data_IF_240508260032
#
_entry.id   IF_240508260032
#
_cell.length_a   1.000
_cell.length_b   1.000
_cell.length_c   1.000
_cell.angle_alpha   90.00
_cell.angle_beta   90.00
_cell.angle_gamma   90.00
#
_symmetry.space_group_name_H-M   'P 1'
#
loop_
_entity.id
_entity.type
_entity.pdbx_description
1 polymer ?
#
# COMPACT_ATOMS: atom_id res chain seq x y z
N UNK A 1 5.75 16.23 19.27
CA UNK A 1 5.13 15.96 17.62
C UNK A 1 6.82 15.64 17.26
N UNK A 2 7.07 14.20 17.15
CA UNK A 2 8.07 14.04 15.82
C UNK A 2 7.52 13.86 14.73
N UNK A 3 8.38 14.72 13.16
CA UNK A 3 7.60 14.91 12.28
C UNK A 3 8.47 13.23 11.52
N UNK A 4 7.29 12.59 11.48
CA UNK A 4 7.98 11.49 10.75
C UNK A 4 8.38 11.71 9.33
N UNK A 5 9.28 10.83 8.68
CA UNK A 5 9.60 11.02 7.72
C UNK A 5 9.08 10.68 6.67
N UNK A 6 8.62 12.25 5.78
CA UNK A 6 8.01 12.21 4.38
C UNK A 6 8.08 11.79 3.10
N UNK A 7 9.66 11.44 3.33
CA UNK A 7 9.86 10.41 1.59
C UNK A 7 9.95 9.14 1.95
N UNK A 8 10.34 8.27 0.87
CA UNK A 8 11.08 7.09 0.52
C UNK A 8 12.26 6.99 0.66
N UNK A 9 13.18 6.50 1.21
CA UNK A 9 14.36 6.31 1.44
C UNK A 9 14.82 4.69 1.16
N UNK A 10 15.87 4.69 0.76
CA UNK A 10 16.51 3.64 1.27
C UNK A 10 16.80 2.82 1.99
N UNK A 11 16.46 1.93 2.89
CA UNK A 11 17.12 1.04 3.98
C UNK A 11 18.24 0.34 3.49
N UNK A 12 19.17 0.79 3.96
CA UNK A 12 20.50 -0.28 3.79
C UNK A 12 20.65 -1.58 4.89
N UNK A 13 19.85 -1.72 5.97
CA UNK A 13 19.89 -2.87 7.18
C UNK A 13 18.95 -3.87 5.81
N UNK A 14 18.22 -3.74 5.51
CA UNK A 14 17.12 -4.66 4.36
C UNK A 14 17.62 -4.59 2.90
N UNK A 15 18.21 -3.73 2.40
CA UNK A 15 18.85 -3.63 1.03
C UNK A 15 17.61 -2.76 0.44
N UNK A 16 16.41 -2.48 1.13
CA UNK A 16 14.80 -1.82 0.47
C UNK A 16 14.76 -0.86 0.35
N UNK A 17 14.04 -0.38 -0.96
CA UNK A 17 13.18 1.04 -1.02
C UNK A 17 12.07 1.44 0.02
N UNK A 18 11.88 2.11 1.03
CA UNK A 18 11.08 1.99 2.22
C UNK A 18 10.22 2.96 2.50
N UNK A 19 9.14 2.63 2.16
CA UNK A 19 8.01 3.48 1.97
C UNK A 19 7.42 4.23 3.93
N UNK A 20 7.78 5.10 4.12
CA UNK A 20 7.58 5.99 5.82
C UNK A 20 6.34 5.04 6.41
N UNK A 21 6.30 5.48 7.45
CA UNK A 21 5.39 4.41 8.46
C UNK A 21 4.25 6.05 8.50
N UNK A 22 3.13 5.34 8.23
CA UNK A 22 1.75 6.01 8.64
C UNK A 22 1.18 5.60 9.85
N UNK A 23 0.31 5.98 10.35
CA UNK A 23 -0.02 6.18 11.95
C UNK A 23 -0.66 4.70 12.30
N UNK A 24 -0.31 4.18 12.98
CA UNK A 24 -0.82 2.65 13.75
C UNK A 24 -2.04 2.37 14.02
N UNK A 25 -2.80 3.35 14.49
CA UNK A 25 -4.57 3.37 14.47
C UNK A 25 -5.07 3.21 13.14
N UNK A 26 -4.61 3.35 11.81
CA UNK A 26 -4.74 3.31 10.60
C UNK A 26 -4.14 1.88 10.07
N UNK A 27 -3.24 0.89 10.80
CA UNK A 27 -2.65 0.03 9.33
C UNK A 27 -4.04 -1.01 9.15
N UNK A 28 -2.96 -1.79 8.10
CA UNK A 28 -3.97 -2.34 7.43
C UNK A 28 -3.45 -4.04 7.29
N UNK A 29 -5.15 -4.60 7.86
CA UNK A 29 -4.50 -5.89 7.73
C UNK A 29 -4.03 -6.82 6.92
N UNK A 30 -3.46 -7.83 7.07
CA UNK A 30 -2.42 -8.69 6.05
C UNK A 30 -3.51 -10.42 5.60
N UNK A 31 -4.08 -10.77 4.81
CA UNK A 31 -4.78 -11.76 4.77
C UNK A 31 -3.86 -12.80 5.12
N UNK A 32 -4.33 -14.03 5.90
CA UNK A 32 -3.39 -15.10 5.98
C UNK A 32 -4.16 -16.37 5.72
N UNK A 33 -3.46 -17.57 4.97
CA UNK A 33 -3.84 -18.56 4.15
C UNK A 33 -2.77 -19.74 5.06
N UNK A 34 -3.23 -20.48 5.33
CA UNK A 34 -2.96 -22.23 5.85
C UNK A 34 -1.07 -22.22 5.17
N UNK A 35 -0.74 -21.96 4.12
CA UNK A 35 0.18 -22.33 3.46
C UNK A 35 1.40 -21.27 4.18
N UNK A 36 0.67 -20.22 4.69
CA UNK A 36 1.62 -18.76 4.62
C UNK A 36 1.74 -18.66 5.91
N UNK A 37 1.33 -19.58 7.09
CA UNK A 37 0.88 -19.70 8.62
C UNK A 37 2.61 -19.99 9.20
N UNK A 38 2.98 -20.99 8.68
CA UNK A 38 4.50 -21.76 8.50
C UNK A 38 5.60 -20.71 8.42
N UNK A 39 5.24 -20.11 7.62
CA UNK A 39 6.64 -18.70 7.29
C UNK A 39 6.10 -17.58 8.05
N UNK A 40 5.29 -17.25 8.34
CA UNK A 40 4.79 -15.94 8.87
C UNK A 40 5.39 -16.71 10.51
N UNK A 41 4.69 -17.78 11.11
CA UNK A 41 5.31 -17.58 13.02
C UNK A 41 7.15 -18.55 12.73
N UNK A 42 7.62 -18.16 11.61
CA UNK A 42 9.20 -18.63 11.81
C UNK A 42 9.98 -16.83 11.72
N UNK A 43 8.93 -16.09 10.59
CA UNK A 43 9.40 -14.29 10.64
C UNK A 43 9.26 -13.72 12.09
N UNK A 44 8.02 -13.83 12.84
CA UNK A 44 7.48 -13.55 13.75
C UNK A 44 8.28 -14.21 14.73
N UNK A 45 8.65 -15.37 15.44
CA UNK A 45 9.76 -16.07 15.97
C UNK A 45 11.29 -15.42 15.90
N UNK A 46 11.54 -15.13 14.53
CA UNK A 46 12.66 -14.26 14.35
C UNK A 46 12.88 -13.18 14.75
N UNK A 47 12.12 -12.41 14.79
CA UNK A 47 11.88 -11.08 14.56
C UNK A 47 11.90 -10.95 16.24
N UNK A 48 11.46 -11.66 16.99
CA UNK A 48 11.19 -11.64 18.62
C UNK A 48 12.14 -11.59 18.80
N UNK A 49 12.73 -12.80 18.73
CA UNK A 49 14.27 -12.95 19.22
C UNK A 49 15.66 -11.98 18.80
N UNK A 50 15.42 -11.57 17.89
CA UNK A 50 16.47 -10.30 17.60
C UNK A 50 15.85 -8.88 18.30
N UNK A 51 14.85 -8.90 18.32
CA UNK A 51 13.81 -7.68 19.43
C UNK A 51 14.68 -7.92 21.15
N UNK A 52 14.37 -8.99 21.60
CA UNK A 52 14.40 -9.28 22.97
C UNK A 52 16.33 -9.58 22.93
N UNK A 53 16.97 -9.97 21.93
CA UNK A 53 18.56 -9.69 22.39
C UNK A 53 18.78 -8.13 22.01
N UNK A 54 18.33 -7.35 21.69
CA UNK A 54 18.66 -5.92 21.45
C UNK A 54 18.46 -5.19 22.43
N UNK A 55 17.41 -5.70 22.93
CA UNK A 55 17.01 -4.66 24.53
C UNK A 55 17.86 -5.80 25.32
N UNK A 56 18.27 -6.69 25.56
CA UNK A 56 19.36 -7.13 26.73
C UNK A 56 20.76 -6.82 26.36
N UNK A 57 21.12 -5.87 25.12
CA UNK A 57 22.15 -5.52 24.82
C UNK A 57 22.34 -3.34 25.21
N UNK A 58 21.25 -3.47 25.82
CA UNK A 58 21.00 -2.02 25.94
C UNK A 58 20.79 -0.81 25.05
N UNK A 59 20.81 -1.93 23.75
CA UNK A 59 20.45 -0.92 22.56
C UNK A 59 19.28 -0.11 22.41
N UNK A 60 19.31 0.67 22.11
CA UNK A 60 17.51 1.85 22.16
C UNK A 60 16.95 0.78 20.71
N UNK A 61 15.94 0.85 21.44
CA UNK A 61 15.10 -0.36 20.73
C UNK A 61 14.85 0.08 19.26
N UNK A 62 15.25 -1.05 18.46
CA UNK A 62 15.09 -0.60 16.67
C UNK A 62 13.91 -0.08 16.25
N UNK A 63 13.24 0.75 15.29
CA UNK A 63 12.13 0.87 15.02
C UNK A 63 11.83 -0.61 14.95
N UNK A 64 10.50 -0.60 15.74
CA UNK A 64 10.00 -2.01 16.01
C UNK A 64 9.70 -2.28 17.22
N UNK A 65 10.53 -2.35 18.27
CA UNK A 65 10.26 -2.70 19.88
C UNK A 65 9.30 -2.20 20.31
N UNK A 66 7.97 -3.54 20.86
CA UNK A 66 7.40 -3.48 21.98
C UNK A 66 6.97 -1.68 22.21
N UNK A 67 5.93 -1.70 21.82
CA UNK A 67 5.42 -0.20 22.51
C UNK A 67 4.31 -0.67 23.97
N UNK A 68 4.30 0.50 24.80
CA UNK A 68 3.37 -0.06 26.00
C UNK A 68 2.40 -1.12 25.79
N UNK A 69 1.73 -0.85 24.37
CA UNK A 69 0.59 -1.94 23.84
C UNK A 69 1.88 -3.15 23.18
N UNK A 70 1.91 -4.22 23.71
CA UNK A 70 2.42 -5.54 23.40
C UNK A 70 2.44 -5.88 21.80
N UNK A 71 3.22 -4.91 21.19
CA UNK A 71 3.42 -4.64 19.39
C UNK A 71 4.93 -5.12 18.93
N UNK A 72 5.21 -6.16 18.58
CA UNK A 72 6.21 -6.19 17.53
C UNK A 72 6.02 -5.51 16.53
N UNK A 73 7.35 -4.32 16.12
CA UNK A 73 7.14 -3.87 14.65
C UNK A 73 8.23 -4.55 14.05
N UNK A 74 8.04 -5.04 13.13
CA UNK A 74 8.59 -5.73 11.64
C UNK A 74 8.58 -5.04 10.48
N UNK A 75 9.88 -5.31 9.52
CA UNK A 75 9.97 -5.01 8.16
C UNK A 75 9.37 -5.65 7.68
N UNK A 76 8.65 -5.60 6.47
CA UNK A 76 8.15 -6.82 5.91
C UNK A 76 8.29 -5.54 3.73
N UNK A 77 8.37 -6.23 2.90
CA UNK A 77 8.44 -6.47 1.59
C UNK A 77 7.70 -6.46 0.84
N UNK A 78 7.32 -5.86 -0.14
CA UNK A 78 5.69 -5.86 -0.71
C UNK A 78 5.96 -6.29 -2.56
N UNK A 79 5.36 -7.21 -2.64
CA UNK A 79 5.89 -8.06 -3.92
C UNK A 79 4.43 -8.09 -4.49
N UNK A 80 4.08 -6.99 -5.77
CA UNK A 80 3.36 -7.67 -6.83
C UNK A 80 3.49 -8.55 -7.65
N UNK A 81 2.22 -9.42 -7.74
CA UNK A 81 2.29 -10.64 -8.22
C UNK A 81 0.98 -10.34 -9.02
N UNK A 82 1.82 -10.07 -10.06
CA UNK A 82 0.95 -10.25 -11.60
C UNK A 82 0.29 -11.70 -12.15
N UNK A 83 1.25 -12.94 -11.81
CA UNK A 83 1.10 -14.07 -11.88
C UNK A 83 -0.17 -14.37 -11.35
N UNK A 84 -0.84 -14.36 -10.00
CA UNK A 84 -1.41 -14.88 -9.13
C UNK A 84 -2.55 -14.92 -10.06
N UNK A 85 -3.32 -15.75 -10.27
CA UNK A 85 -4.74 -16.55 -11.09
C UNK A 85 -6.05 -16.15 -10.58
N UNK A 86 -6.29 -15.21 -8.98
CA UNK A 86 -7.54 -14.87 -8.61
C UNK A 86 -7.26 -13.51 -9.08
N UNK A 87 -6.09 -12.79 -8.65
CA UNK A 87 -5.91 -11.29 -8.90
C UNK A 87 -4.77 -11.16 -9.78
N UNK A 88 -4.67 -10.82 -10.66
CA UNK A 88 -3.59 -10.04 -11.03
C UNK A 88 -2.89 -8.89 -10.65
N UNK A 89 -3.52 -7.75 -9.75
CA UNK A 89 -3.35 -7.05 -9.28
C UNK A 89 -2.72 -7.39 -7.72
N UNK A 90 -2.63 -8.56 -7.53
CA UNK A 90 -2.27 -8.57 -6.12
C UNK A 90 -1.25 -8.06 -5.76
N UNK A 91 -1.21 -7.85 -4.52
CA UNK A 91 0.40 -7.49 -3.56
C UNK A 91 0.42 -8.50 -2.37
N UNK A 92 1.49 -9.33 -2.39
CA UNK A 92 1.99 -10.23 -1.77
C UNK A 92 3.02 -9.38 -0.54
N UNK A 93 2.07 -9.75 0.89
CA UNK A 93 3.71 -9.25 2.19
C UNK A 93 4.33 -10.97 2.04
N UNK A 94 5.71 -10.31 2.04
CA UNK A 94 6.66 -10.98 2.14
C UNK A 94 7.94 -10.60 3.39
N UNK A 95 8.54 -11.94 4.05
CA UNK A 95 10.00 -10.65 4.86
C UNK A 95 10.88 -10.55 4.54
N UNK A 96 11.53 -9.55 4.08
CA UNK A 96 12.78 -8.86 4.49
C UNK A 96 13.58 -9.90 3.44
N UNK A 97 14.30 -9.40 2.07
CA UNK A 97 15.20 -10.36 1.56
C UNK A 97 16.62 -10.35 2.73
N UNK A 98 17.09 -9.53 3.29
CA UNK A 98 17.70 -9.70 4.35
C UNK A 98 17.89 -11.36 5.40
N UNK A 99 16.41 -12.06 5.17
CA UNK A 99 15.74 -13.11 5.49
C UNK A 99 16.39 -14.36 4.72
N UNK A 100 17.01 -14.16 3.61
CA UNK A 100 17.46 -15.35 2.35
C UNK A 100 16.18 -15.88 1.94
N UNK A 101 16.58 -16.30 0.58
CA UNK A 101 15.59 -17.18 0.01
C UNK A 101 14.26 -16.43 -1.30
N UNK A 102 13.81 -17.14 -1.94
CA UNK A 102 12.85 -16.62 -2.75
C UNK A 102 11.77 -16.04 -2.00
N UNK A 103 11.45 -14.94 -2.41
CA UNK A 103 9.88 -14.01 -2.21
C UNK A 103 8.29 -15.05 -2.31
N UNK A 104 8.95 -16.01 -2.88
CA UNK A 104 7.60 -17.59 -2.57
C UNK A 104 8.03 -18.40 -0.80
N UNK A 105 9.30 -18.49 -0.80
CA UNK A 105 9.50 -19.34 0.64
C UNK A 105 9.65 -18.20 1.91
N UNK A 106 9.38 -16.69 1.91
CA UNK A 106 9.70 -15.78 2.96
C UNK A 106 7.61 -15.00 2.56
N UNK A 107 6.74 -15.86 1.88
CA UNK A 107 5.41 -14.95 1.68
C UNK A 107 4.76 -15.45 3.14
N UNK A 108 4.66 -13.65 3.46
CA UNK A 108 3.70 -13.92 4.51
C UNK A 108 1.73 -13.84 4.41
N UNK A 109 1.36 -14.28 3.23
CA UNK A 109 0.14 -13.60 2.93
C UNK A 109 -0.26 -12.57 1.71
N UNK A 110 -1.15 -11.81 1.52
CA UNK A 110 -1.58 -10.82 0.73
C UNK A 110 -2.17 -9.98 1.30
N UNK A 111 -2.36 -8.33 0.41
CA UNK A 111 -3.30 -7.48 1.23
C UNK A 111 -4.53 -7.76 0.61
N UNK A 112 -5.53 -7.37 1.51
CA UNK A 112 -6.98 -7.75 0.96
C UNK A 112 -7.01 -6.63 -0.59
N UNK A 113 -8.13 -6.88 -1.28
CA UNK A 113 -8.33 -6.32 -2.94
C UNK A 113 -9.08 -4.80 -2.18
N UNK A 114 -10.07 -4.74 -1.09
CA UNK A 114 -9.89 -3.33 -0.81
C UNK A 114 -9.32 -2.15 -0.83
N UNK A 115 -8.33 -2.95 -0.09
CA UNK A 115 -7.01 -1.87 -0.03
C UNK A 115 -6.07 -1.66 -1.48
N UNK A 116 -6.19 -2.72 -1.98
CA UNK A 116 -5.30 -2.46 -3.05
C UNK A 116 -6.32 -1.47 -4.40
N UNK A 117 -7.32 -0.86 -3.99
CA UNK A 117 -7.91 -0.30 -4.94
C UNK A 117 -7.72 1.52 -5.08
N UNK A 118 -7.52 1.93 -3.55
CA UNK A 118 -6.56 3.03 -3.07
C UNK A 118 -5.48 2.77 -3.36
N UNK A 119 -4.83 1.79 -2.93
CA UNK A 119 -2.93 1.85 -2.50
C UNK A 119 -2.47 0.78 -4.00
N UNK A 120 -2.77 -0.26 -3.94
CA UNK A 120 -2.36 -1.01 -4.92
C UNK A 120 -1.33 -0.79 -6.45
N UNK A 121 -2.49 1.10 -6.96
CA UNK A 121 -1.65 0.95 -8.05
C UNK A 121 -0.17 1.81 -7.95
N UNK A 122 -0.07 2.44 -7.10
CA UNK A 122 0.90 3.42 -6.43
C UNK A 122 2.00 2.22 -6.06
N UNK A 123 1.76 1.37 -4.97
CA UNK A 123 2.74 0.36 -5.08
C UNK A 123 3.58 -0.54 -6.03
N UNK A 124 2.73 -0.93 -6.40
CA UNK A 124 3.10 -1.42 -8.34
C UNK A 124 3.83 -0.08 -8.54
N UNK A 125 3.32 0.91 -8.78
CA UNK A 125 4.27 2.05 -9.62
C UNK A 125 5.97 1.60 -8.38
N UNK A 126 5.69 1.89 -7.76
CA UNK A 126 6.80 2.23 -6.20
C UNK A 126 7.93 0.56 -6.64
N UNK A 127 7.17 -0.52 -6.41
CA UNK A 127 8.22 -1.77 -7.20
C UNK A 127 8.54 -2.17 -8.61
N UNK A 128 8.15 -1.28 -9.29
CA UNK A 128 8.24 -1.31 -10.54
C UNK A 128 9.81 -0.08 -11.12
N UNK A 129 9.91 1.28 -10.28
CA UNK A 129 10.23 2.26 -10.74
C UNK A 129 11.67 2.00 -10.43
N UNK A 130 11.72 0.93 -9.49
CA UNK A 130 13.75 0.93 -8.67
C UNK A 130 14.20 -0.93 -9.12
N UNK A 131 15.34 -0.91 -9.29
CA UNK A 131 15.53 -2.66 -9.06
C UNK A 131 15.41 -3.37 -7.59
N UNK A 132 14.83 -2.05 -6.70
CA UNK A 132 14.99 -2.71 -5.56
C UNK A 132 14.02 -3.22 -4.93
N UNK A 133 13.75 -4.19 -4.07
CA UNK A 133 12.57 -4.54 -3.38
C UNK A 133 11.52 -3.36 -2.73
N UNK A 134 10.55 -2.94 -2.77
CA UNK A 134 9.68 -2.41 -2.68
C UNK A 134 9.30 -2.83 -0.91
N UNK A 135 10.21 -2.03 0.46
CA UNK A 135 9.22 -2.41 1.85
C UNK A 135 8.45 -1.29 2.57
N UNK A 136 7.85 -1.58 3.35
CA UNK A 136 6.94 -0.88 4.64
C UNK A 136 7.23 -1.69 5.71
N UNK A 137 6.92 -0.69 7.02
CA UNK A 137 7.21 -0.80 8.50
C UNK A 137 5.53 -1.66 8.35
N UNK A 138 5.47 -2.62 9.48
CA UNK A 138 4.26 -3.36 9.86
C UNK A 138 4.37 -3.56 11.51
N UNK A 139 3.28 -3.75 11.85
CA UNK A 139 3.41 -4.46 13.57
C UNK A 139 2.29 -6.08 13.46
N UNK A 140 2.74 -6.46 14.43
CA UNK A 140 2.47 -7.72 14.94
C UNK A 140 1.98 -7.72 16.39
N UNK A 141 0.75 -8.18 16.57
CA UNK A 141 0.08 -8.10 17.88
C UNK A 141 0.64 -9.01 18.90
N UNK A 142 1.27 -9.34 20.17
CA UNK A 142 1.49 -9.95 20.48
C UNK A 142 0.84 -10.14 22.39
N UNK A 143 0.00 -11.23 22.50
CA UNK A 143 -0.62 -11.87 23.82
C UNK A 143 0.43 -12.95 24.56
N UNK A 144 0.78 -12.68 25.67
CA UNK A 144 1.59 -13.77 26.40
C UNK A 144 0.01 -14.88 26.72
N UNK A 145 0.57 -15.86 26.39
CA UNK A 145 -0.11 -17.31 26.98
C UNK A 145 -0.10 -17.66 27.95
N UNK A 146 -1.01 -16.96 29.59
CA UNK A 146 -1.26 -17.05 30.85
C UNK A 146 -1.87 -18.46 30.63
N UNK A 147 -1.16 -19.44 31.48
CA UNK A 147 -1.85 -20.75 31.76
C UNK A 147 -3.07 -20.88 32.50
N UNK A 148 -3.06 -19.52 33.47
CA UNK A 148 -3.90 -19.60 35.15
C UNK A 148 -5.30 -18.75 34.48
N UNK A 149 -5.22 -18.38 33.42
CA UNK A 149 -6.17 -17.20 33.59
C UNK A 149 -7.48 -17.59 32.27
N UNK A 150 -7.85 -18.95 31.69
CA UNK A 150 -8.38 -19.04 30.88
C UNK A 150 -9.12 -20.39 31.53
N UNK A 151 -10.65 -20.33 31.41
CA UNK A 151 -11.66 -20.96 31.89
C UNK A 151 -11.35 -22.59 30.76
N UNK A 152 -10.72 -24.00 31.80
CA UNK A 152 -10.84 -25.09 30.76
C UNK A 152 -11.85 -25.58 29.94
N UNK A 153 -12.90 -24.74 29.40
CA UNK A 153 -14.11 -24.99 29.25
C UNK A 153 -14.73 -24.11 27.45
N UNK A 154 -13.42 -23.06 27.42
CA UNK A 154 -13.70 -22.45 26.04
C UNK A 154 -12.48 -22.60 24.80
N UNK A 155 -11.62 -23.19 25.24
CA UNK A 155 -10.40 -23.04 24.59
C UNK A 155 -9.39 -24.67 24.33
N UNK A 156 -10.45 -25.63 23.38
CA UNK A 156 -9.26 -27.26 23.44
C UNK A 156 -8.36 -26.27 22.83
N UNK A 157 -7.24 -26.64 23.90
CA UNK A 157 -5.48 -27.02 24.06
C UNK A 157 -5.02 -27.81 22.93
N UNK A 158 -6.20 -29.09 22.50
CA UNK A 158 -5.52 -30.22 21.57
C UNK A 158 -5.97 -29.63 20.18
N UNK A 159 -6.60 -28.54 20.00
CA UNK A 159 -6.94 -28.19 18.57
C UNK A 159 -6.01 -27.48 17.74
N UNK A 160 -5.53 -28.41 16.81
CA UNK A 160 -3.77 -27.98 16.21
C UNK A 160 -3.92 -26.81 15.07
N UNK A 161 -5.33 -26.40 14.98
CA UNK A 161 -5.74 -24.90 14.74
C UNK A 161 -5.56 -23.51 15.13
N UNK A 162 -5.39 -23.75 16.44
CA UNK A 162 -5.26 -22.45 17.58
C UNK A 162 -3.56 -22.60 18.07
N UNK A 163 -3.13 -24.24 17.97
CA UNK A 163 -1.83 -24.02 18.28
C UNK A 163 -0.53 -22.81 17.09
N UNK A 164 -1.38 -22.42 15.73
CA UNK A 164 -0.69 -21.72 15.02
C UNK A 164 -0.34 -20.42 14.50
N UNK A 165 -0.80 -19.92 15.94
CA UNK A 165 -0.61 -18.45 16.14
C UNK A 165 0.40 -18.76 17.58
N UNK A 166 1.25 -19.38 17.94
CA UNK A 166 1.97 -19.24 18.66
C UNK A 166 3.89 -19.16 18.33
N UNK A 167 4.27 -17.86 19.11
CA UNK A 167 5.55 -18.20 19.07
C UNK A 167 6.37 -18.09 20.45
N UNK A 168 7.76 -18.27 20.90
CA UNK A 168 7.98 -18.46 22.25
C UNK A 168 9.34 -17.23 22.45
N UNK A 169 9.23 -16.54 23.30
CA UNK A 169 10.40 -15.62 24.15
C UNK A 169 11.33 -16.33 24.47
N UNK A 170 12.49 -15.42 24.54
CA UNK A 170 13.88 -16.08 24.57
C UNK A 170 13.96 -16.44 26.40
N UNK A 171 12.55 -16.33 27.14
CA UNK A 171 12.58 -16.70 28.25
C UNK A 171 11.86 -17.69 28.53
N UNK A 172 11.44 -18.60 27.65
CA UNK A 172 10.06 -19.32 27.35
C UNK A 172 9.02 -19.22 27.84
N UNK A 173 8.64 -17.84 27.58
CA UNK A 173 7.51 -17.24 27.67
C UNK A 173 6.45 -17.40 25.96
N UNK A 174 5.54 -17.99 26.11
CA UNK A 174 4.51 -18.24 24.82
C UNK A 174 4.16 -16.70 24.79
N UNK A 175 3.78 -16.86 23.67
CA UNK A 175 3.06 -15.74 23.06
C UNK A 175 1.82 -15.93 21.75
N UNK A 176 0.77 -15.58 21.78
CA UNK A 176 -0.15 -15.56 20.76
C UNK A 176 0.15 -14.49 20.05
N UNK A 177 0.21 -14.45 19.10
CA UNK A 177 0.21 -13.80 17.68
C UNK A 177 -0.76 -13.19 16.67
N UNK A 178 -1.26 -12.10 16.37
CA UNK A 178 -2.18 -11.57 15.39
C UNK A 178 -1.56 -11.32 13.96
N UNK A 179 -2.45 -11.24 12.94
CA UNK A 179 -1.76 -11.21 11.68
C UNK A 179 -1.40 -10.13 11.64
N UNK A 180 -0.09 -9.76 10.81
CA UNK A 180 0.28 -8.48 10.87
C UNK A 180 -0.46 -7.38 10.31
N UNK A 181 -0.22 -5.85 10.28
CA UNK A 181 -0.79 -4.77 10.54
C UNK A 181 -0.01 -3.87 9.55
N UNK A 182 0.42 -3.63 7.98
CA UNK A 182 0.71 -2.77 7.34
C UNK A 182 1.09 -1.45 8.02
N UNK A 183 1.73 -0.50 8.43
CA UNK A 183 1.68 0.68 8.81
C UNK A 183 2.00 1.75 7.62
N UNK A 184 0.78 1.45 6.21
CA UNK A 184 0.72 2.33 5.08
C UNK A 184 0.49 3.65 5.66
N UNK A 185 0.84 5.32 4.75
CA UNK A 185 0.40 6.31 4.77
C UNK A 185 -0.84 6.37 4.03
N UNK A 186 -0.97 7.82 4.64
CA UNK A 186 -2.63 7.87 3.69
C UNK A 186 -2.58 7.68 2.00
N UNK A 187 -3.67 7.45 1.46
CA UNK A 187 -3.42 6.96 -0.01
C UNK A 187 -2.66 8.25 -0.96
N UNK A 188 -3.21 9.67 -0.84
CA UNK A 188 -2.61 11.04 -1.20
C UNK A 188 -1.33 10.53 -1.35
N UNK A 189 -0.63 10.62 0.17
CA UNK A 189 0.68 11.14 0.17
C UNK A 189 1.69 10.06 0.01
N UNK A 190 0.90 8.42 -0.36
CA UNK A 190 1.84 7.62 -0.90
C UNK A 190 1.89 7.78 -2.39
N UNK A 191 1.07 8.16 -2.92
CA UNK A 191 0.82 8.68 -4.60
C UNK A 191 1.82 9.85 -4.69
N UNK A 192 1.81 11.15 -3.93
CA UNK A 192 2.57 12.09 -3.88
C UNK A 192 4.31 11.41 -3.85
N UNK A 193 4.03 10.70 -2.94
CA UNK A 193 5.30 10.42 -2.42
C UNK A 193 5.89 9.21 -4.39
N UNK A 194 5.02 8.50 -4.68
CA UNK A 194 5.56 7.55 -6.14
C UNK A 194 6.09 8.57 -7.13
N UNK A 195 4.96 9.74 -7.46
CA UNK A 195 5.50 10.70 -8.25
C UNK A 195 6.58 10.86 -8.07
N UNK A 196 7.15 11.61 -6.65
CA UNK A 196 8.44 12.14 -6.32
C UNK A 196 9.53 11.40 -6.16
N UNK A 197 9.48 10.31 -6.26
CA UNK A 197 10.12 9.05 -6.26
C UNK A 197 10.40 8.40 -8.18
N UNK A 198 9.56 8.81 -8.63
CA UNK A 198 9.77 8.84 -10.05
C UNK A 198 10.43 9.77 -10.74
N UNK A 199 10.24 10.82 -10.18
CA UNK A 199 10.94 11.76 -11.17
C UNK A 199 12.38 11.81 -11.20
N UNK A 200 12.64 11.52 -9.48
CA UNK A 200 13.36 11.19 -9.10
C UNK A 200 14.96 10.05 -9.87
N UNK A 201 14.25 8.94 -9.81
CA UNK A 201 15.01 7.95 -10.55
C UNK A 201 14.84 7.55 -12.06
N UNK A 202 13.50 7.95 -12.65
CA UNK A 202 13.34 7.78 -14.00
C UNK A 202 12.52 9.22 -14.58
N UNK A 203 13.14 10.49 -14.95
CA UNK A 203 12.67 11.66 -15.27
C UNK A 203 11.68 11.60 -16.44
N UNK A 204 11.94 10.77 -16.82
CA UNK A 204 11.06 10.30 -18.35
C UNK A 204 10.13 9.25 -18.34
N UNK A 205 10.08 8.64 -17.39
CA UNK A 205 8.99 7.18 -17.48
C UNK A 205 7.86 7.91 -17.03
N UNK A 206 6.64 7.93 -17.55
CA UNK A 206 5.25 7.95 -17.29
C UNK A 206 4.77 6.32 -16.33
N UNK A 207 4.26 7.17 -15.38
CA UNK A 207 3.89 6.27 -14.59
C UNK A 207 2.42 5.75 -14.73
N UNK A 208 1.86 4.94 -15.87
CA UNK A 208 0.42 4.24 -15.91
C UNK A 208 -0.47 3.84 -14.97
N UNK A 209 -0.27 3.91 -13.53
CA UNK A 209 -0.82 3.63 -12.42
C UNK A 209 -1.07 4.63 -11.47
N UNK A 210 -0.68 6.00 -11.32
CA UNK A 210 -1.56 6.52 -10.84
C UNK A 210 -2.52 7.16 -11.01
N UNK A 211 -3.35 6.70 -11.21
CA UNK A 211 -4.68 7.29 -11.40
C UNK A 211 -4.74 8.31 -10.68
N UNK A 212 -4.81 9.79 -11.75
CA UNK A 212 -4.96 11.13 -11.47
C UNK A 212 -6.40 10.85 -10.50
N UNK A 213 -6.67 10.94 -9.33
CA UNK A 213 -7.22 11.42 -8.22
C UNK A 213 -7.81 12.76 -8.10
N UNK A 214 -8.63 12.81 -8.45
CA UNK A 214 -9.45 14.46 -8.33
C UNK A 214 -10.52 14.64 -7.80
N UNK A 215 -10.87 15.79 -6.88
CA UNK A 215 -11.94 16.05 -6.06
C UNK A 215 -12.76 16.49 -7.42
N UNK A 216 -13.89 16.12 -7.29
CA UNK A 216 -15.59 16.16 -8.10
C UNK A 216 -15.30 18.07 -7.45
N UNK A 217 -15.99 18.56 -9.16
CA UNK A 217 -16.69 20.17 -8.70
C UNK A 217 -18.02 20.12 -8.12
N UNK A 218 -18.12 21.13 -7.38
CA UNK A 218 -19.30 21.23 -6.85
C UNK A 218 -20.69 20.50 -7.22
N UNK A 219 -21.52 19.49 -6.42
CA UNK A 219 -22.19 19.10 -7.09
C UNK A 219 -22.28 17.84 -8.60
N UNK A 220 -21.33 17.97 -9.03
CA UNK A 220 -20.91 17.20 -9.87
C UNK A 220 -21.42 15.49 -9.94
N UNK A 221 -20.88 15.21 -9.16
CA UNK A 221 -21.64 13.37 -8.88
C UNK A 221 -22.67 13.21 -8.63
N UNK A 222 -23.40 14.06 -8.08
CA UNK A 222 -24.94 13.66 -7.87
C UNK A 222 -25.26 14.09 -9.10
N UNK A 223 -24.79 14.92 -10.03
CA UNK A 223 -25.43 14.95 -11.62
C UNK A 223 -25.02 13.70 -12.69
N UNK A 224 -23.46 13.22 -11.85
CA UNK A 224 -23.09 12.03 -12.94
C UNK A 224 -23.83 10.59 -12.92
N UNK A 225 -24.58 10.79 -11.29
CA UNK A 225 -25.35 9.80 -11.23
C UNK A 225 -26.40 9.77 -11.48
N UNK A 226 -27.12 10.88 -11.75
CA UNK A 226 -28.39 11.14 -12.57
C UNK A 226 -28.39 10.29 -14.36
N UNK A 227 -27.00 10.78 -14.68
CA UNK A 227 -26.80 10.40 -16.27
C UNK A 227 -26.16 8.47 -15.97
N UNK A 228 -25.48 8.36 -15.22
CA UNK A 228 -25.25 7.02 -15.26
C UNK A 228 -24.83 5.82 -14.03
N UNK A 229 -25.50 4.93 -14.00
CA UNK A 229 -24.99 4.30 -12.86
C UNK A 229 -23.76 3.27 -12.94
N UNK A 230 -22.97 3.62 -13.85
CA UNK A 230 -21.95 2.76 -14.03
C UNK A 230 -20.46 3.52 -13.59
N UNK A 231 -19.89 2.50 -12.44
CA UNK A 231 -18.53 3.10 -11.56
C UNK A 231 -17.65 3.60 -12.52
N UNK A 232 -17.43 2.63 -13.75
CA UNK A 232 -16.60 3.24 -15.06
C UNK A 232 -16.82 3.85 -16.18
N UNK A 233 -16.08 4.89 -16.59
CA UNK A 233 -17.17 5.36 -17.83
C UNK A 233 -15.81 6.21 -18.35
N UNK A 234 -15.97 6.74 -19.52
CA UNK A 234 -15.21 7.43 -20.66
C UNK A 234 -15.75 9.06 -20.11
N UNK A 235 -14.53 9.55 -19.60
CA UNK A 235 -14.42 10.97 -19.99
C UNK A 235 -13.63 11.73 -21.07
N UNK A 236 -13.81 13.45 -21.64
CA UNK A 236 -13.16 13.76 -22.19
C UNK A 236 -12.06 14.71 -21.70
N UNK A 237 -11.14 14.84 -21.62
CA UNK A 237 -9.99 15.69 -21.11
C UNK A 237 -9.94 16.81 -22.01
N UNK A 238 -10.20 17.99 -21.40
CA UNK A 238 -9.96 19.19 -21.98
C UNK A 238 -8.79 20.14 -21.55
N UNK A 239 -7.71 20.37 -22.17
CA UNK A 239 -6.23 20.96 -21.99
C UNK A 239 -6.29 22.81 -21.78
N UNK A 240 -7.16 23.30 -21.50
CA UNK A 240 -7.46 24.93 -21.24
C UNK A 240 -6.30 25.67 -20.46
N UNK A 241 -5.39 26.37 -21.28
CA UNK A 241 -4.12 26.89 -20.76
C UNK A 241 -3.43 26.09 -19.46
N UNK A 242 -3.38 26.51 -18.48
CA UNK A 242 -2.85 25.60 -17.35
C UNK A 242 -3.63 24.78 -16.51
N UNK A 243 -5.18 24.30 -16.66
CA UNK A 243 -5.87 23.06 -16.44
C UNK A 243 -6.07 22.23 -17.34
N UNK A 244 -6.36 21.00 -17.03
CA UNK A 244 -7.35 20.19 -18.00
C UNK A 244 -8.55 19.99 -16.99
N UNK A 245 -9.83 20.37 -17.72
CA UNK A 245 -10.74 19.86 -17.36
C UNK A 245 -12.06 18.43 -17.87
N UNK A 246 -12.12 17.53 -17.04
CA UNK A 246 -12.30 16.33 -17.06
C UNK A 246 -13.82 16.58 -17.33
N UNK A 247 -14.28 16.06 -18.40
CA UNK A 247 -15.90 15.84 -18.76
C UNK A 247 -16.66 14.65 -18.99
N UNK A 248 -17.48 14.26 -18.64
CA UNK A 248 -18.42 13.21 -18.77
C UNK A 248 -19.91 13.42 -19.87
N UNK A 249 -19.35 13.72 -21.07
CA UNK A 249 -20.54 14.90 -22.49
C UNK A 249 -20.26 16.04 -22.05
N UNK A 250 -21.04 16.86 -21.66
CA UNK A 250 -21.25 18.13 -21.01
C UNK A 250 -20.79 18.65 -19.70
N UNK A 251 -21.15 17.00 -18.84
CA UNK A 251 -20.90 17.48 -17.55
C UNK A 251 -19.77 17.94 -17.04
N UNK A 252 -19.03 18.78 -15.90
CA UNK A 252 -17.69 18.76 -15.81
C UNK A 252 -17.43 18.45 -14.54
N UNK A 253 -16.67 17.33 -14.54
CA UNK A 253 -16.83 16.31 -13.39
C UNK A 253 -15.28 16.75 -12.15
N UNK A 254 -14.64 17.58 -12.74
CA UNK A 254 -13.20 18.09 -12.19
C UNK A 254 -11.98 19.00 -13.26
N UNK A 255 -11.51 19.50 -12.31
CA UNK A 255 -10.67 20.75 -13.03
C UNK A 255 -9.16 20.08 -12.44
N UNK A 256 -8.57 20.02 -13.22
CA UNK A 256 -7.03 19.35 -12.80
C UNK A 256 -6.14 20.57 -12.90
N UNK A 257 -5.43 21.01 -11.87
CA UNK A 257 -5.07 22.79 -11.90
C UNK A 257 -3.22 22.28 -11.53
N UNK A 258 -2.66 23.05 -12.89
CA UNK A 258 -0.77 23.30 -11.99
C UNK A 258 -1.04 23.47 -10.88
N UNK A 259 -1.43 22.88 -9.76
CA UNK A 259 -0.95 23.28 -8.47
C UNK A 259 0.77 23.04 -8.16
N UNK A 260 0.93 23.78 -6.67
CA UNK A 260 2.23 24.23 -6.66
C UNK A 260 2.48 22.00 -6.39
N UNK A 261 3.49 21.66 -7.05
CA UNK A 261 4.56 20.57 -7.43
C UNK A 261 4.21 19.60 -8.77
N UNK A 262 3.46 20.42 -9.24
CA UNK A 262 3.16 20.17 -10.76
C UNK A 262 2.61 18.60 -10.96
N UNK A 263 1.36 18.26 -9.88
CA UNK A 263 0.97 17.16 -9.78
C UNK A 263 0.14 16.59 -11.17
N UNK A 264 -0.59 17.36 -11.65
CA UNK A 264 -1.19 17.37 -12.97
C UNK A 264 -0.35 17.89 -14.26
N UNK A 265 0.98 18.52 -14.23
CA UNK A 265 1.56 19.08 -14.99
C UNK A 265 1.62 17.98 -16.66
N UNK A 266 1.97 16.91 -16.26
CA UNK A 266 1.91 15.99 -17.42
C UNK A 266 1.07 15.34 -17.99
N UNK A 267 -0.36 15.56 -17.05
CA UNK A 267 -1.54 15.11 -17.72
C UNK A 267 -2.03 16.21 -18.66
N UNK A 268 -1.72 17.42 -18.49
CA UNK A 268 -1.75 18.60 -19.11
C UNK A 268 -1.50 18.75 -20.39
N UNK A 269 0.36 18.44 -20.00
CA UNK A 269 1.17 18.26 -21.19
C UNK A 269 0.84 16.78 -22.25
N UNK A 270 0.31 15.95 -21.70
CA UNK A 270 -0.19 14.82 -22.69
C UNK A 270 -1.62 15.06 -23.30
N UNK A 271 -2.47 15.85 -22.84
CA UNK A 271 -3.36 16.24 -23.44
C UNK A 271 -3.27 17.13 -24.62
N UNK A 272 -2.49 18.09 -24.32
CA UNK A 272 -1.55 19.28 -25.34
C UNK A 272 -1.04 18.50 -26.18
N UNK A 273 -0.59 17.51 -25.75
CA UNK A 273 0.31 16.94 -27.34
C UNK A 273 -0.31 15.62 -28.40
N UNK A 274 -1.59 15.70 -27.51
CA UNK A 274 -3.03 14.44 -28.41
C UNK A 274 -3.80 15.38 -29.32
N UNK A 275 -3.66 16.51 -29.21
CA UNK A 275 -4.74 17.72 -29.92
C UNK A 275 -5.34 18.81 -29.31
N UNK A 276 -4.96 19.03 -27.67
CA UNK A 276 -5.80 19.57 -26.48
C UNK A 276 -7.33 18.77 -26.10
N UNK A 277 -7.63 17.90 -26.75
CA UNK A 277 -8.69 17.34 -26.37
C UNK A 277 -8.33 15.70 -26.09
N UNK A 278 -8.68 14.95 -25.62
CA UNK A 278 -8.23 13.44 -25.32
C UNK A 278 -9.40 12.90 -24.59
N UNK A 279 -9.73 11.45 -24.99
CA UNK A 279 -9.98 10.38 -23.52
C UNK A 279 -9.67 10.53 -22.73
N UNK A 280 -10.15 9.52 -21.67
CA UNK A 280 -9.68 8.78 -20.35
C UNK A 280 -10.46 7.50 -20.10
N UNK A 281 -10.00 6.99 -19.67
CA UNK A 281 -11.09 6.09 -18.83
C UNK A 281 -11.01 6.72 -17.74
N UNK A 282 -12.53 6.75 -16.47
CA UNK A 282 -12.54 7.20 -15.46
C UNK A 282 -12.93 6.34 -14.75
N UNK A 283 -12.99 6.57 -13.23
CA UNK A 283 -13.96 5.15 -12.04
C UNK A 283 -14.12 6.50 -11.01
N UNK A 284 -15.55 6.27 -10.29
CA UNK A 284 -15.98 6.91 -9.61
C UNK A 284 -15.65 5.91 -8.15
N UNK A 285 -14.51 5.94 -7.33
CA UNK A 285 -14.23 5.46 -5.94
C UNK A 285 -13.98 6.00 -4.67
N UNK A 286 -15.15 5.57 -4.03
CA UNK A 286 -15.48 6.04 -2.42
C UNK A 286 -15.55 7.48 -2.48
N UNK A 287 -16.37 8.17 -3.20
CA UNK A 287 -16.79 9.70 -3.41
C UNK A 287 -15.53 10.62 -3.85
N UNK A 288 -14.65 9.74 -4.99
CA UNK A 288 -13.56 10.76 -5.47
C UNK A 288 -13.38 9.98 -6.83
N UNK A 289 -13.59 10.92 -7.78
CA UNK A 289 -13.00 10.33 -9.32
C UNK A 289 -11.69 10.42 -9.53
N UNK A 290 -11.04 8.76 -10.04
CA UNK A 290 -10.15 8.41 -10.62
C UNK A 290 -9.93 8.78 -11.66
N UNK A 291 -8.72 9.69 -12.42
CA UNK A 291 -8.31 9.23 -14.10
C UNK A 291 -7.42 8.36 -14.65
N UNK A 292 -7.53 7.26 -15.89
CA UNK A 292 -6.32 6.97 -16.39
C UNK A 292 -6.29 6.90 -17.49
N UNK A 293 -5.21 8.08 -17.07
CA UNK A 293 -5.06 9.49 -18.63
C UNK A 293 -4.38 8.37 -19.58
N UNK A 294 -3.50 7.41 -19.12
CA UNK A 294 -2.68 6.54 -19.71
C UNK A 294 -3.21 5.88 -21.35
N UNK A 295 -4.57 5.89 -20.85
CA UNK A 295 -5.46 5.02 -21.69
C UNK A 295 -5.82 6.06 -23.09
N UNK A 296 -5.55 7.35 -22.48
CA UNK A 296 -6.11 8.65 -23.40
C UNK A 296 -5.97 8.58 -24.84
N UNK A 297 -6.23 8.41 -25.98
CA UNK A 297 -7.04 8.08 -27.12
C UNK A 297 -7.14 10.05 -27.56
N UNK A 298 -6.57 10.36 -28.82
CA UNK A 298 -6.99 11.76 -29.63
C UNK A 298 -8.81 11.61 -29.88
N UNK A 299 -9.13 12.60 -29.54
CA UNK A 299 -10.48 12.79 -30.38
C UNK A 299 -10.78 13.40 -31.67
N UNK A 300 -9.86 12.25 -32.58
CA UNK A 300 -9.44 13.11 -34.51
C UNK A 300 -11.31 13.60 -34.33
N UNK A 301 -11.17 14.97 -34.95
CA UNK A 301 -12.16 15.77 -35.49
C UNK A 301 -12.52 14.85 -36.81
N UNK A 302 -13.84 14.12 -37.04
CA UNK A 302 -14.00 13.79 -38.09
C UNK A 302 -14.53 15.53 -38.99
#
# INVERSE_FOLDING_TARGET
MDAMPQSIVVDRASGMLMIPAGKPKFALGVGLWDDTLKPFNAFVQRELLDAERQMRKGLPPAPGTLDGERRLHVTVQLVPRPDNDYNPHAISVAAPPSHGGTDIERHLGYMYDRNLVSLGAALRSLATLTERPLGCRAFVGLAPCHRDEWDEDEYDWDDPEDAVHRVQGAEGTEYRIDGPRLMMPWWEDLQKMAVDCARTVRPEQILGLIGHWTSWEPGAREALLQRTQDEEFIVTLRAEQQVVRVYYQDLCLSTLETGYGGYFDRTIQRVKELGVTATAQAEEHQGALKLLVEDSTPIIAG
#
